data_IF_236401610927
#
_entry.id   IF_236401610927
#
_cell.length_a   1.000
_cell.length_b   1.000
_cell.length_c   1.000
_cell.angle_alpha   90.00
_cell.angle_beta   90.00
_cell.angle_gamma   90.00
#
_symmetry.space_group_name_H-M   'P 1'
#
loop_
_entity.id
_entity.type
_entity.pdbx_description
1 polymer ?
#
# COMPACT_ATOMS: atom_id res chain seq x y z
N UNK A 1 35.88 -74.42 -9.12
CA UNK A 1 36.14 -72.86 -9.39
C UNK A 1 34.40 -72.68 -8.82
N UNK A 2 34.86 -71.75 -7.60
CA UNK A 2 33.96 -71.28 -7.55
C UNK A 2 33.27 -69.92 -7.75
N UNK A 3 32.41 -69.31 -8.83
CA UNK A 3 32.11 -67.67 -9.11
C UNK A 3 31.14 -67.18 -7.77
N UNK A 4 32.10 -66.49 -7.50
CA UNK A 4 31.22 -65.28 -6.83
C UNK A 4 30.46 -64.30 -7.73
N UNK A 5 29.15 -64.39 -7.04
CA UNK A 5 27.76 -63.27 -8.20
C UNK A 5 28.18 -62.30 -6.79
N UNK A 6 28.52 -60.87 -7.27
CA UNK A 6 28.03 -59.83 -6.69
C UNK A 6 26.60 -59.44 -6.95
N UNK A 7 25.74 -58.74 -5.78
CA UNK A 7 25.08 -58.65 -6.42
C UNK A 7 24.70 -56.55 -5.77
N UNK A 8 24.39 -55.98 -7.26
CA UNK A 8 24.80 -54.72 -6.77
C UNK A 8 23.37 -54.28 -6.41
N UNK A 9 23.01 -53.84 -5.38
CA UNK A 9 22.04 -53.24 -4.96
C UNK A 9 21.91 -51.34 -5.31
N UNK A 10 20.96 -51.45 -6.40
CA UNK A 10 20.52 -49.89 -6.63
C UNK A 10 19.80 -48.86 -5.51
N UNK A 11 20.52 -48.50 -5.05
CA UNK A 11 19.65 -47.37 -4.04
C UNK A 11 18.84 -46.17 -5.03
N UNK A 12 17.75 -46.34 -5.11
CA UNK A 12 16.91 -44.91 -5.79
C UNK A 12 16.68 -44.26 -4.81
N UNK A 13 17.05 -43.00 -4.74
CA UNK A 13 16.72 -41.89 -3.55
C UNK A 13 16.02 -41.41 -4.56
N UNK A 14 14.71 -41.74 -4.05
CA UNK A 14 12.93 -40.85 -4.82
C UNK A 14 13.41 -39.45 -3.64
N UNK A 15 14.10 -38.27 -4.33
CA UNK A 15 13.91 -37.30 -4.43
C UNK A 15 12.16 -36.75 -4.05
N UNK A 16 11.29 -37.25 -3.26
CA UNK A 16 10.02 -36.49 -2.64
C UNK A 16 10.14 -34.95 -2.99
N UNK A 17 10.10 -34.10 -3.88
CA UNK A 17 9.62 -32.71 -4.10
C UNK A 17 8.70 -32.62 -3.49
N UNK A 18 8.84 -31.73 -1.72
CA UNK A 18 7.77 -31.00 -1.06
C UNK A 18 6.80 -30.64 -2.04
N UNK A 19 5.82 -30.61 -2.93
CA UNK A 19 4.82 -29.51 -3.38
C UNK A 19 4.50 -28.94 -2.07
N UNK A 20 4.68 -27.72 -1.90
CA UNK A 20 4.36 -27.06 -0.72
C UNK A 20 2.86 -26.36 -1.50
N UNK A 21 1.80 -27.29 -0.38
CA UNK A 21 0.52 -26.59 -0.91
C UNK A 21 0.40 -25.16 0.09
N UNK A 22 -0.43 -24.19 -1.09
CA UNK A 22 -0.23 -22.57 -0.88
C UNK A 22 -0.99 -22.94 0.64
N UNK A 23 -0.13 -21.88 1.65
CA UNK A 23 -1.10 -21.37 3.03
C UNK A 23 -2.28 -20.86 2.59
N UNK A 24 -3.14 -21.34 2.65
CA UNK A 24 -4.47 -20.46 3.15
C UNK A 24 -4.62 -20.09 4.08
N UNK A 25 -4.15 -18.98 4.84
CA UNK A 25 -4.29 -18.55 6.11
C UNK A 25 -2.83 -18.03 6.26
N UNK A 26 -2.43 -16.80 6.04
CA UNK A 26 -0.95 -16.32 6.72
C UNK A 26 -1.40 -15.75 7.59
N UNK A 27 -0.49 -15.58 8.27
CA UNK A 27 -0.51 -14.84 10.02
C UNK A 27 -0.92 -13.50 9.45
N UNK A 28 -1.96 -13.19 10.69
CA UNK A 28 -2.12 -11.78 10.69
C UNK A 28 -1.63 -11.10 11.51
N UNK A 29 -0.87 -9.62 11.05
CA UNK A 29 -0.97 -8.32 11.80
C UNK A 29 -1.82 -7.39 12.22
N UNK A 30 -2.15 -7.56 13.22
CA UNK A 30 -3.26 -6.35 13.79
C UNK A 30 -2.11 -5.20 14.09
N UNK A 31 -2.62 -3.88 13.51
CA UNK A 31 -2.07 -2.59 13.34
C UNK A 31 -2.19 -2.18 14.89
N UNK A 32 -3.42 -2.92 15.50
CA UNK A 32 -3.42 -2.10 17.19
C UNK A 32 -2.81 -3.11 17.99
N UNK A 33 -2.10 -4.47 17.55
CA UNK A 33 -1.17 -5.25 18.38
C UNK A 33 0.14 -4.41 18.14
N UNK A 34 0.60 -3.30 17.33
CA UNK A 34 1.90 -2.56 17.26
C UNK A 34 1.26 -0.95 17.72
N UNK A 35 0.23 -1.20 18.33
CA UNK A 35 0.02 0.59 19.32
C UNK A 35 -0.81 1.92 18.46
N UNK A 36 -1.41 1.19 17.21
CA UNK A 36 -2.13 2.28 17.09
C UNK A 36 -3.51 2.56 17.41
N UNK A 37 -3.68 3.40 17.51
CA UNK A 37 -5.12 4.06 17.76
C UNK A 37 -6.36 3.97 17.62
N UNK A 38 -6.41 4.56 16.11
CA UNK A 38 -7.57 4.27 15.46
C UNK A 38 -8.52 5.57 15.70
N UNK A 39 -7.99 6.64 16.07
CA UNK A 39 -8.49 7.67 16.94
C UNK A 39 -9.20 9.13 16.32
N UNK A 40 -8.46 8.79 14.47
CA UNK A 40 -8.63 9.60 13.56
C UNK A 40 -7.24 10.91 13.73
N UNK A 41 -6.94 10.60 15.40
CA UNK A 41 -5.79 12.22 15.58
C UNK A 41 -5.13 11.97 15.90
N UNK A 42 -4.46 10.97 16.49
CA UNK A 42 -3.12 10.31 16.51
C UNK A 42 -2.76 9.77 15.28
N UNK A 43 -1.42 9.97 15.15
CA UNK A 43 -0.17 9.34 14.16
C UNK A 43 0.29 7.64 14.13
N UNK A 44 -0.78 7.48 13.73
CA UNK A 44 -0.33 6.33 13.57
C UNK A 44 0.51 5.13 12.40
N UNK A 45 1.12 5.50 11.87
CA UNK A 45 2.26 5.76 10.72
C UNK A 45 3.29 4.81 11.14
N UNK A 46 3.83 5.00 12.41
CA UNK A 46 5.13 4.31 13.12
C UNK A 46 4.20 3.23 13.82
N UNK A 47 2.85 2.15 14.21
CA UNK A 47 2.23 1.12 14.24
C UNK A 47 1.99 0.73 12.81
N UNK A 48 1.48 0.96 11.97
CA UNK A 48 1.17 0.47 10.55
C UNK A 48 2.43 0.14 10.20
N UNK A 49 3.38 0.56 10.02
CA UNK A 49 4.74 0.63 9.41
C UNK A 49 5.48 -0.71 10.21
N UNK A 50 5.40 -0.18 11.61
CA UNK A 50 5.74 -1.91 12.66
C UNK A 50 5.32 -3.02 12.33
N UNK A 51 3.88 -3.51 12.18
CA UNK A 51 2.99 -4.37 11.13
C UNK A 51 3.44 -4.82 10.05
N UNK A 52 3.42 -3.50 8.67
CA UNK A 52 4.36 -4.24 7.71
C UNK A 52 5.64 -5.00 7.90
N UNK A 53 6.41 -4.42 8.37
CA UNK A 53 8.29 -4.52 8.55
C UNK A 53 7.47 -5.97 9.47
N UNK A 54 6.98 -6.51 10.28
CA UNK A 54 7.13 -7.62 10.71
C UNK A 54 6.89 -8.74 10.24
N UNK A 55 5.29 -8.18 9.31
CA UNK A 55 4.93 -9.11 8.48
C UNK A 55 5.91 -9.79 7.40
N UNK A 56 6.62 -8.58 6.41
CA UNK A 56 7.37 -9.26 5.92
C UNK A 56 8.68 -9.83 5.90
N UNK A 57 9.14 -9.31 7.48
CA UNK A 57 10.29 -9.94 7.82
C UNK A 57 10.05 -11.31 8.47
N UNK A 58 8.64 -11.73 8.45
CA UNK A 58 8.22 -13.06 8.74
C UNK A 58 7.92 -13.89 7.43
N UNK A 59 7.98 -12.99 6.27
CA UNK A 59 7.74 -14.23 5.36
C UNK A 59 6.22 -13.96 4.54
N UNK A 60 6.02 -13.11 4.82
CA UNK A 60 4.85 -12.38 4.58
C UNK A 60 3.90 -12.84 5.53
N UNK A 61 2.11 -11.72 5.08
CA UNK A 61 0.83 -12.52 5.54
C UNK A 61 0.11 -11.60 4.91
N UNK A 62 -1.00 -10.61 6.17
CA UNK A 62 -1.91 -10.54 6.05
C UNK A 62 -1.28 -9.33 6.77
N UNK A 63 -1.65 -7.94 7.03
CA UNK A 63 -1.58 -6.30 7.95
C UNK A 63 -2.35 -5.81 8.03
N UNK A 64 -3.49 -6.38 8.94
CA UNK A 64 -4.87 -5.89 8.98
C UNK A 64 -4.79 -4.63 10.05
N UNK A 65 -6.24 -3.97 9.46
CA UNK A 65 -6.48 -2.67 9.60
C UNK A 65 -7.54 -2.53 10.15
N UNK A 66 -8.19 -2.69 11.11
CA UNK A 66 -9.07 -3.31 11.94
C UNK A 66 -10.90 -2.53 11.80
N UNK A 67 -11.65 -3.21 11.97
CA UNK A 67 -13.22 -2.42 11.15
C UNK A 67 -13.32 -1.27 12.25
N UNK A 68 -14.04 -0.03 11.41
CA UNK A 68 -15.05 0.88 12.40
C UNK A 68 -14.27 1.74 13.30
N UNK A 69 -12.98 2.05 12.59
CA UNK A 69 -11.70 3.03 13.04
C UNK A 69 -11.19 3.90 11.89
N UNK A 70 -10.80 5.02 12.31
CA UNK A 70 -9.92 5.78 11.33
C UNK A 70 -8.35 6.01 11.92
N UNK A 71 -7.81 5.15 11.32
CA UNK A 71 -6.19 5.44 11.19
C UNK A 71 -5.28 7.02 10.59
N UNK A 72 -5.72 8.22 11.16
CA UNK A 72 -4.60 8.97 10.50
C UNK A 72 -3.03 8.57 10.57
N UNK A 73 -2.37 8.50 9.39
CA UNK A 73 -1.23 8.52 9.74
C UNK A 73 -0.40 9.34 8.38
N UNK A 74 0.47 9.30 8.60
CA UNK A 74 1.83 9.88 7.99
C UNK A 74 1.93 8.95 7.09
N UNK A 75 2.95 9.33 5.74
CA UNK A 75 3.61 8.42 4.69
C UNK A 75 4.45 7.54 5.35
N UNK A 76 3.62 6.40 4.90
CA UNK A 76 4.77 4.49 5.06
C UNK A 76 4.91 3.95 3.68
N UNK A 77 5.39 3.11 4.03
CA UNK A 77 5.85 2.16 3.23
C UNK A 77 5.56 0.87 3.19
N UNK A 78 5.31 0.15 1.86
CA UNK A 78 5.08 -1.10 1.49
C UNK A 78 5.73 -2.04 1.44
N UNK A 79 5.99 -3.10 1.81
CA UNK A 79 6.92 -4.65 2.04
C UNK A 79 6.50 -5.68 1.07
N UNK A 80 7.20 -6.44 0.28
CA UNK A 80 6.99 -7.53 -0.25
C UNK A 80 6.27 -7.98 0.75
N UNK A 81 5.28 -9.48 -0.47
CA UNK A 81 4.45 -10.26 0.52
C UNK A 81 3.38 -10.11 1.21
N UNK A 82 3.05 -8.78 1.40
CA UNK A 82 2.63 -7.59 2.46
C UNK A 82 1.06 -7.98 1.80
N UNK A 83 0.05 -8.43 1.97
CA UNK A 83 -1.27 -7.64 1.69
C UNK A 83 -1.80 -6.42 2.95
N UNK A 84 -2.20 -5.43 2.74
CA UNK A 84 -2.84 -4.48 3.45
C UNK A 84 -4.42 -4.38 3.60
N UNK A 85 -4.93 -4.91 4.86
CA UNK A 85 -6.37 -5.70 4.62
C UNK A 85 -6.68 -4.59 5.04
N UNK A 86 -8.12 -3.60 4.75
CA UNK A 86 -8.81 -2.84 5.46
C UNK A 86 -10.07 -3.49 5.60
N UNK A 87 -11.04 -3.66 6.56
CA UNK A 87 -11.90 -4.36 6.97
C UNK A 87 -13.02 -3.37 7.27
N UNK A 88 -14.08 -3.83 6.91
CA UNK A 88 -15.20 -2.71 6.78
C UNK A 88 -15.59 -1.11 7.80
N UNK A 89 -16.04 0.00 6.99
CA UNK A 89 -15.54 0.84 8.11
C UNK A 89 -14.60 1.03 8.58
N UNK A 90 -13.14 0.75 8.02
CA UNK A 90 -11.93 1.20 8.27
C UNK A 90 -11.37 2.35 7.27
N UNK A 91 -11.02 3.43 7.90
CA UNK A 91 -10.09 3.89 6.95
C UNK A 91 -8.92 4.35 7.09
N UNK A 92 -7.40 4.07 6.70
CA UNK A 92 -6.82 5.27 6.75
C UNK A 92 -6.61 6.92 5.88
N UNK A 93 -6.20 7.77 7.32
CA UNK A 93 -6.88 8.97 6.55
C UNK A 93 -4.93 9.83 6.84
N UNK A 94 -4.70 10.23 5.45
CA UNK A 94 -3.73 10.71 5.19
C UNK A 94 -3.85 12.28 6.32
N UNK A 95 -2.53 12.39 6.80
CA UNK A 95 -1.90 13.25 7.85
C UNK A 95 -1.65 14.62 6.80
N UNK A 96 -2.58 15.77 7.33
CA UNK A 96 -2.96 16.97 7.05
C UNK A 96 -1.54 17.73 6.88
N UNK A 97 -0.86 17.61 8.05
CA UNK A 97 1.00 18.27 8.06
C UNK A 97 1.71 17.81 6.68
N UNK A 98 1.73 18.56 6.00
CA UNK A 98 2.56 18.75 4.75
C UNK A 98 4.08 18.98 5.02
N UNK A 99 4.60 18.76 6.20
CA UNK A 99 6.23 18.53 6.34
C UNK A 99 6.44 16.84 6.97
N UNK A 100 5.53 16.63 6.73
CA UNK A 100 4.99 14.40 7.07
C UNK A 100 6.01 14.24 5.44
N UNK A 101 5.38 14.71 4.56
CA UNK A 101 5.73 14.68 2.94
C UNK A 101 7.27 14.71 2.34
N UNK A 102 8.06 13.61 2.66
CA UNK A 102 9.94 14.12 2.08
C UNK A 102 9.93 13.11 0.76
N UNK A 103 9.48 12.54 0.26
CA UNK A 103 9.53 11.46 -0.85
C UNK A 103 8.77 12.11 -2.06
N UNK A 104 9.43 12.58 -2.75
CA UNK A 104 8.22 12.66 -4.50
C UNK A 104 8.63 11.59 -5.29
N UNK A 105 7.64 11.19 -5.67
CA UNK A 105 7.35 10.26 -6.99
C UNK A 105 8.04 10.96 -8.28
N UNK A 106 8.77 12.08 -8.29
CA UNK A 106 9.38 12.93 -9.67
C UNK A 106 10.71 12.92 -8.95
N UNK A 107 11.08 12.89 -10.66
CA UNK A 107 13.14 12.64 -10.48
C UNK A 107 13.50 14.21 -9.60
N UNK A 108 12.84 14.96 -10.33
CA UNK A 108 13.07 16.45 -9.93
C UNK A 108 12.80 17.11 -8.66
N UNK A 109 12.43 16.20 -7.35
CA UNK A 109 12.40 16.60 -6.34
C UNK A 109 12.09 17.73 -5.82
N UNK A 110 11.15 18.22 -6.64
CA UNK A 110 10.71 20.37 -6.43
C UNK A 110 9.85 20.68 -5.98
N UNK A 111 9.15 19.75 -4.93
CA UNK A 111 8.41 19.54 -3.78
C UNK A 111 6.73 19.60 -4.13
N UNK A 112 6.81 18.71 -5.89
CA UNK A 112 5.39 18.30 -6.00
C UNK A 112 5.67 16.63 -6.22
N UNK A 113 4.40 15.99 -6.09
CA UNK A 113 3.79 14.68 -6.37
C UNK A 113 4.39 13.85 -5.23
N UNK A 114 4.53 14.24 -3.83
CA UNK A 114 4.99 13.68 -2.62
C UNK A 114 4.18 12.56 -2.74
N UNK A 115 4.78 10.98 -2.26
CA UNK A 115 4.22 10.32 -1.74
C UNK A 115 3.35 9.62 -0.56
N UNK A 116 2.27 9.53 -0.22
CA UNK A 116 2.08 9.15 0.70
C UNK A 116 2.06 7.68 1.13
N UNK A 117 1.23 6.61 0.74
CA UNK A 117 1.66 5.20 0.72
C UNK A 117 2.13 4.52 -0.78
N UNK A 118 3.28 4.62 -0.07
CA UNK A 118 3.99 3.94 -1.27
C UNK A 118 4.79 2.68 -1.41
N UNK A 119 5.46 2.04 -2.47
CA UNK A 119 6.31 0.86 -2.44
C UNK A 119 7.36 0.67 -3.69
N UNK A 120 8.65 0.71 -3.26
CA UNK A 120 9.52 0.34 -4.55
C UNK A 120 10.23 -0.80 -4.61
N UNK A 121 10.60 -1.44 -5.59
CA UNK A 121 11.47 -2.10 -6.31
C UNK A 121 10.64 -3.78 -5.17
N UNK A 122 9.98 -4.06 -5.67
CA UNK A 122 9.10 -5.21 -4.11
C UNK A 122 8.11 -6.15 -4.93
N UNK A 123 8.08 -7.39 -4.26
CA UNK A 123 7.20 -8.22 -4.92
C UNK A 123 5.80 -8.93 -4.14
N UNK A 124 4.78 -9.03 -4.90
CA UNK A 124 3.43 -9.76 -4.82
C UNK A 124 3.21 -8.76 -2.95
N UNK A 125 2.59 -7.83 -3.85
CA UNK A 125 1.79 -6.46 -2.98
C UNK A 125 0.31 -6.60 -3.33
N UNK A 126 -0.16 -6.42 -2.00
CA UNK A 126 -1.47 -6.52 -2.08
C UNK A 126 -2.15 -5.80 -1.22
N UNK A 127 -3.60 -4.64 -1.80
CA UNK A 127 -4.09 -3.80 -0.87
C UNK A 127 -5.58 -4.27 -0.81
N UNK A 128 -6.52 -4.68 -0.04
CA UNK A 128 -7.88 -5.41 -0.09
C UNK A 128 -8.63 -5.05 0.99
N UNK A 129 -9.79 -5.12 0.83
CA UNK A 129 -10.77 -5.23 1.58
C UNK A 129 -11.66 -4.23 1.34
N UNK A 130 -12.89 -3.89 2.56
CA UNK A 130 -13.76 -2.58 2.02
C UNK A 130 -13.96 -1.39 2.54
N UNK A 131 -12.93 -1.45 3.35
CA UNK A 131 -12.77 -0.07 4.19
C UNK A 131 -11.78 1.00 3.00
N UNK A 132 -11.89 2.23 3.24
CA UNK A 132 -11.19 3.33 2.84
C UNK A 132 -9.99 3.73 3.16
N UNK A 133 -9.33 4.27 1.80
CA UNK A 133 -8.64 5.08 2.09
C UNK A 133 -8.53 6.60 1.43
N UNK A 134 -8.41 7.74 2.77
CA UNK A 134 -8.41 8.89 2.43
C UNK A 134 -7.39 9.60 3.11
N UNK A 135 -7.31 10.32 1.08
CA UNK A 135 -6.56 11.20 0.99
C UNK A 135 -6.27 12.80 1.51
N UNK A 136 -7.46 13.24 2.25
CA UNK A 136 -7.43 14.16 3.03
C UNK A 136 -7.20 15.52 1.98
N UNK A 137 -7.15 15.14 0.88
CA UNK A 137 -7.19 16.62 -0.18
C UNK A 137 -7.52 17.85 0.29
N UNK A 138 -8.67 18.02 1.19
CA UNK A 138 -9.12 19.58 1.11
C UNK A 138 -8.29 20.17 2.49
N UNK A 139 -7.17 19.06 3.20
CA UNK A 139 -6.55 19.93 3.58
C UNK A 139 -5.56 20.48 3.55
N UNK A 140 -5.36 20.22 2.22
CA UNK A 140 -4.04 20.46 1.34
C UNK A 140 -3.96 21.92 0.50
N UNK A 141 -5.60 22.16 0.61
CA UNK A 141 -6.04 22.83 0.05
C UNK A 141 -6.41 24.70 0.25
N UNK A 142 -6.20 25.56 -0.03
CA UNK A 142 -7.27 27.17 0.57
C UNK A 142 -8.05 27.23 -0.01
N UNK A 143 -8.41 28.46 -0.57
CA UNK A 143 -9.93 29.05 -1.15
C UNK A 143 -9.58 28.97 -2.20
N UNK A 144 -10.97 28.92 -3.14
CA UNK A 144 -10.99 28.76 -4.53
C UNK A 144 -10.82 30.01 -5.58
N UNK A 145 -10.24 29.63 -6.65
CA UNK A 145 -9.61 30.52 -7.38
C UNK A 145 -10.77 31.49 -7.78
N UNK A 146 -10.34 32.88 -8.17
CA UNK A 146 -10.95 34.04 -8.34
C UNK A 146 -12.14 33.64 -9.91
N UNK A 147 -11.01 32.95 -10.54
CA UNK A 147 -11.51 32.80 -11.55
C UNK A 147 -11.75 31.06 -12.24
N UNK A 148 -12.09 30.62 -11.15
CA UNK A 148 -12.35 28.95 -11.31
C UNK A 148 -12.82 28.46 -10.02
N UNK A 149 -13.10 27.15 -10.58
CA UNK A 149 -14.14 26.08 -9.67
C UNK A 149 -13.55 25.83 -8.48
N UNK A 150 -12.07 25.89 -9.01
CA UNK A 150 -11.00 24.88 -8.58
C UNK A 150 -10.38 25.86 -6.88
N UNK A 151 -9.91 25.01 -6.06
CA UNK A 151 -9.31 25.31 -4.97
C UNK A 151 -7.39 25.46 -5.55
N UNK A 152 -7.07 26.66 -4.53
CA UNK A 152 -6.09 26.60 -4.59
C UNK A 152 -5.19 25.96 -3.73
N UNK A 153 -3.91 25.52 -3.68
CA UNK A 153 -2.84 24.89 -3.03
C UNK A 153 -2.31 25.79 -1.66
N UNK A 154 -2.30 25.18 -0.63
CA UNK A 154 -2.42 26.45 0.57
C UNK A 154 -1.06 26.74 0.10
N UNK A 155 0.09 26.35 -0.60
CA UNK A 155 1.56 26.37 -0.78
C UNK A 155 1.68 26.70 -1.92
N UNK A 156 3.03 27.50 -2.47
CA UNK A 156 3.30 28.13 -3.69
C UNK A 156 3.95 27.11 -4.41
N UNK A 157 4.61 25.56 -3.38
CA UNK A 157 5.28 24.47 -3.88
C UNK A 157 3.96 23.76 -4.03
N UNK A 158 3.92 22.98 -4.41
CA UNK A 158 2.61 21.81 -4.54
C UNK A 158 3.44 20.87 -4.05
N UNK A 159 3.43 20.68 -2.36
CA UNK A 159 3.35 19.54 -1.54
C UNK A 159 2.34 18.34 -1.76
N UNK A 160 1.27 18.63 -2.17
CA UNK A 160 0.28 17.74 -2.25
C UNK A 160 0.61 16.30 -2.69
N UNK A 161 0.57 15.14 -1.81
CA UNK A 161 1.08 13.56 -1.80
C UNK A 161 -0.32 13.06 -2.78
N UNK A 162 0.48 12.36 -3.70
CA UNK A 162 -0.75 10.82 -4.35
C UNK A 162 -0.71 9.84 -2.97
N UNK A 163 -2.12 9.95 -3.49
CA UNK A 163 -2.45 8.71 -2.31
C UNK A 163 -2.00 6.89 -2.17
N UNK A 164 -1.67 6.56 -3.23
CA UNK A 164 -1.00 5.34 -3.26
C UNK A 164 0.25 5.75 -4.79
N UNK A 165 1.65 5.06 -4.32
CA UNK A 165 2.39 5.18 -5.33
C UNK A 165 2.99 3.87 -5.23
N UNK A 166 3.28 3.40 -6.68
CA UNK A 166 4.28 1.93 -7.08
C UNK A 166 4.90 2.13 -7.73
N UNK A 167 6.17 1.58 -7.92
CA UNK A 167 7.62 1.80 -8.41
C UNK A 167 7.66 0.62 -8.83
N UNK A 168 8.04 -0.02 -10.15
CA UNK A 168 8.83 -1.36 -10.05
C UNK A 168 8.93 -2.43 -8.92
N UNK A 169 7.03 -2.68 -8.79
CA UNK A 169 6.36 -3.66 -8.40
C UNK A 169 6.36 -4.85 -9.27
N UNK A 170 6.92 -6.36 -8.82
CA UNK A 170 7.05 -7.12 -9.72
C UNK A 170 5.18 -8.08 -8.95
N UNK A 171 3.89 -8.13 -9.43
CA UNK A 171 2.29 -8.68 -9.09
C UNK A 171 2.15 -7.28 -7.71
N UNK A 172 1.22 -6.99 -8.19
CA UNK A 172 0.26 -6.65 -7.70
C UNK A 172 -1.02 -6.44 -7.52
N UNK A 173 -1.80 -7.04 -6.35
CA UNK A 173 -3.30 -6.64 -6.32
C UNK A 173 -3.69 -5.55 -5.76
N UNK A 174 -4.93 -4.70 -6.44
CA UNK A 174 -5.70 -3.48 -5.74
C UNK A 174 -7.10 -4.34 -6.00
N UNK A 175 -8.03 -4.58 -4.96
CA UNK A 175 -9.43 -5.20 -4.97
C UNK A 175 -9.86 -4.57 -3.55
N UNK A 176 -11.35 -3.98 -4.02
CA UNK A 176 -12.38 -4.03 -3.20
C UNK A 176 -12.62 -2.74 -2.23
N UNK A 177 -11.71 -1.98 -2.06
CA UNK A 177 -10.77 -0.86 -1.14
C UNK A 177 -11.64 0.57 -1.85
N UNK A 178 -12.13 1.40 -1.36
CA UNK A 178 -12.14 2.78 -1.69
C UNK A 178 -11.21 3.99 -1.57
N UNK A 179 -11.28 4.42 -2.54
CA UNK A 179 -9.76 5.23 -2.22
C UNK A 179 -10.88 6.83 -2.95
N UNK A 180 -10.30 7.97 -1.89
CA UNK A 180 -11.05 8.97 -2.13
C UNK A 180 -10.27 10.21 -1.61
N UNK A 181 -10.71 11.25 -2.08
CA UNK A 181 -10.42 12.45 -1.56
C UNK A 181 -8.82 12.70 -2.00
N UNK A 182 -8.51 12.42 -2.72
CA UNK A 182 -7.13 12.51 -3.43
C UNK A 182 -6.65 13.92 -3.27
N UNK A 183 -5.32 14.33 -2.93
CA UNK A 183 -4.82 15.80 -3.13
C UNK A 183 -3.88 15.99 -4.42
N UNK A 184 -3.60 14.60 -5.09
CA UNK A 184 -2.93 14.91 -6.10
C UNK A 184 -3.29 13.48 -7.17
N UNK A 185 -2.50 12.85 -7.86
CA UNK A 185 -2.89 11.49 -8.24
C UNK A 185 -3.55 10.51 -6.95
N UNK A 186 -4.72 9.49 -7.67
CA UNK A 186 -5.11 8.79 -6.80
C UNK A 186 -3.96 7.51 -6.52
N UNK A 187 -3.85 6.90 -7.83
CA UNK A 187 -3.30 5.32 -8.08
C UNK A 187 -2.09 5.93 -8.58
N UNK A 188 -0.59 5.61 -8.66
CA UNK A 188 0.46 6.28 -9.84
C UNK A 188 1.00 4.39 -9.40
N UNK A 189 1.43 3.97 -10.95
CA UNK A 189 1.87 3.08 -11.36
C UNK A 189 3.47 3.50 -12.16
N UNK A 190 4.22 2.93 -11.68
CA UNK A 190 5.71 3.44 -12.52
C UNK A 190 6.28 1.79 -12.42
N UNK A 191 6.18 1.48 -13.93
CA UNK A 191 7.03 0.06 -14.33
C UNK A 191 6.79 -1.31 -13.57
N UNK A 192 5.63 -1.63 -13.31
CA UNK A 192 4.75 -2.03 -12.44
C UNK A 192 4.47 -3.51 -13.61
N UNK A 193 4.58 -4.74 -13.10
CA UNK A 193 4.30 -6.22 -14.16
C UNK A 193 3.39 -6.66 -13.09
N UNK A 194 2.63 -7.02 -13.64
CA UNK A 194 1.35 -8.44 -13.54
C UNK A 194 0.36 -7.32 -12.12
N UNK A 195 -0.26 -6.11 -12.76
CA UNK A 195 -1.00 -5.51 -11.84
C UNK A 195 -2.61 -5.93 -12.40
N UNK A 196 -3.35 -6.19 -11.52
CA UNK A 196 -4.38 -6.40 -11.33
C UNK A 196 -5.77 -5.35 -10.28
N UNK A 197 -6.17 -4.41 -10.95
CA UNK A 197 -7.18 -3.85 -10.20
C UNK A 197 -8.63 -4.06 -10.22
N UNK A 198 -9.42 -4.54 -9.20
CA UNK A 198 -10.61 -5.17 -9.48
C UNK A 198 -11.76 -4.62 -8.24
N UNK A 199 -12.73 -3.88 -8.92
CA UNK A 199 -13.73 -3.71 -7.58
C UNK A 199 -13.30 -2.52 -6.93
N UNK A 200 -12.87 -1.93 -7.22
CA UNK A 200 -12.29 -0.75 -6.32
C UNK A 200 -13.68 0.53 -6.72
N UNK A 201 -13.40 1.53 -5.63
CA UNK A 201 -14.39 3.09 -6.28
C UNK A 201 -13.05 3.94 -5.78
N UNK A 202 -13.07 4.24 -6.75
CA UNK A 202 -12.24 6.24 -6.95
C UNK A 202 -12.78 7.30 -6.12
N UNK A 203 -13.63 7.86 -5.62
CA UNK A 203 -14.11 9.05 -5.10
C UNK A 203 -13.66 10.40 -5.02
N UNK A 204 -12.98 11.20 -6.10
CA UNK A 204 -12.40 12.74 -5.94
C UNK A 204 -13.22 13.93 -5.83
N UNK A 205 -12.54 14.93 -4.77
CA UNK A 205 -12.97 15.99 -4.78
C UNK A 205 -12.91 16.56 -6.28
N UNK A 206 -13.67 17.06 -7.29
CA UNK A 206 -13.56 17.66 -8.35
C UNK A 206 -13.06 19.21 -8.06
N UNK A 207 -13.00 19.76 -7.27
CA UNK A 207 -12.34 20.81 -7.16
C UNK A 207 -11.26 21.07 -6.70
N UNK A 208 -10.21 19.86 -6.47
CA UNK A 208 -9.08 19.46 -6.47
C UNK A 208 -8.34 19.03 -8.33
N UNK A 209 -7.54 19.86 -8.77
CA UNK A 209 -6.88 19.81 -9.82
C UNK A 209 -5.86 18.33 -9.54
N UNK A 210 -5.33 17.51 -10.62
CA UNK A 210 -4.41 16.14 -10.60
C UNK A 210 -5.38 15.31 -9.82
N UNK A 211 -6.86 15.69 -9.39
CA UNK A 211 -7.35 14.30 -9.17
C UNK A 211 -7.26 13.02 -9.42
N UNK A 212 -6.77 12.29 -10.66
CA UNK A 212 -6.42 11.58 -11.71
C UNK A 212 -7.00 10.29 -10.76
N UNK A 213 -7.46 9.15 -11.38
CA UNK A 213 -8.03 8.05 -10.99
C UNK A 213 -6.90 6.99 -10.42
N UNK A 214 -5.83 6.72 -11.73
CA UNK A 214 -5.15 5.77 -11.93
C UNK A 214 -4.42 6.19 -13.15
N UNK A 215 -2.77 6.59 -12.83
CA UNK A 215 -1.98 7.11 -13.78
C UNK A 215 -0.87 5.85 -13.71
N UNK A 216 -1.18 5.62 -14.71
CA UNK A 216 0.35 4.15 -15.69
C UNK A 216 1.17 4.54 -16.69
#
# INVERSE_FOLDING_TARGET
>A
MRAKAFLFVLCSILLLGACGTPKTGGTIYNIMDYGAKGDGVTDDAAAIQAAIDQCSKSGGGTVLVPAGRTFMCSPFHLASFVELHLEPNSCLLANPDEAAYTLSAFRDNRGEGMMWIYGQDLKEVSITGTGAIDGNGVSFMGKELEDSYELKPVTDFDPRPHVLTLIDIEKTVIRDVTIRNSAYWTVHLIGCNDVSIDGISILNNLKIRNGDGIDV
#
